data_IF_836265319804
#
_entry.id   IF_836265319804
#
_cell.length_a   1.000
_cell.length_b   1.000
_cell.length_c   1.000
_cell.angle_alpha   90.00
_cell.angle_beta   90.00
_cell.angle_gamma   90.00
#
_symmetry.space_group_name_H-M   'P 1'
#
loop_
_entity.id
_entity.type
_entity.pdbx_description
1 polymer ?
#
# COMPACT_ATOMS: atom_id res chain seq x y z
N UNK A 1 -29.94 15.42 21.64
CA UNK A 1 -28.80 14.46 21.04
C UNK A 1 -27.50 14.93 21.62
N UNK A 2 -26.71 14.07 22.42
CA UNK A 2 -25.42 14.10 23.37
C UNK A 2 -24.77 13.74 21.85
N UNK A 3 -23.39 14.52 21.55
CA UNK A 3 -22.36 14.11 20.67
C UNK A 3 -21.52 13.63 21.78
N UNK A 4 -21.44 12.37 21.65
CA UNK A 4 -20.40 11.50 22.59
C UNK A 4 -19.29 12.13 21.79
N UNK A 5 -18.44 12.73 22.55
CA UNK A 5 -16.75 13.05 22.11
C UNK A 5 -16.44 11.73 21.76
N UNK A 6 -15.85 11.37 20.16
CA UNK A 6 -15.19 9.85 19.99
C UNK A 6 -13.99 10.12 20.97
N UNK A 7 -13.56 8.84 21.27
CA UNK A 7 -12.48 8.11 22.18
C UNK A 7 -11.43 9.07 21.06
N UNK A 8 -10.51 9.01 22.26
CA UNK A 8 -9.14 9.62 21.49
C UNK A 8 -8.23 8.37 21.63
N UNK A 9 -8.24 7.47 20.64
CA UNK A 9 -7.62 7.00 19.78
C UNK A 9 -6.12 6.43 19.88
N UNK A 10 -5.30 5.61 19.99
CA UNK A 10 -3.68 5.99 19.98
C UNK A 10 -3.01 4.80 19.58
N UNK A 11 -1.75 4.37 18.89
CA UNK A 11 -1.42 4.06 17.68
C UNK A 11 -1.46 1.96 18.40
N UNK A 12 -1.10 2.14 19.71
CA UNK A 12 -1.50 0.46 20.29
C UNK A 12 -3.00 0.30 20.17
N UNK A 13 -3.94 1.24 19.53
CA UNK A 13 -5.84 0.57 19.41
C UNK A 13 -5.45 0.10 18.02
N UNK A 14 -4.48 0.49 16.77
CA UNK A 14 -4.52 -0.03 15.72
C UNK A 14 -3.02 -1.31 15.49
N UNK A 15 -3.11 -1.70 16.67
CA UNK A 15 -2.00 -2.93 16.94
C UNK A 15 -3.03 -4.23 17.17
N UNK A 16 -2.71 -5.29 15.87
CA UNK A 16 -3.31 -6.56 16.61
C UNK A 16 -1.93 -7.43 17.61
N UNK A 17 -2.56 -8.87 18.31
CA UNK A 17 -1.62 -9.64 18.95
C UNK A 17 -1.19 -10.66 18.07
N UNK A 18 -1.35 -10.18 16.31
CA UNK A 18 -0.75 -11.66 15.03
C UNK A 18 0.74 -10.90 15.53
N UNK A 19 1.46 -12.12 15.73
CA UNK A 19 3.26 -12.03 15.41
C UNK A 19 3.62 -12.03 13.72
N UNK A 20 4.47 -10.43 13.69
CA UNK A 20 4.44 -10.08 12.39
C UNK A 20 5.40 -11.27 11.47
N UNK A 21 4.75 -11.49 10.52
CA UNK A 21 6.12 -12.63 10.33
C UNK A 21 7.04 -12.23 8.67
N UNK A 22 7.20 -10.64 8.59
CA UNK A 22 8.23 -10.40 7.92
C UNK A 22 9.56 -10.66 8.11
N UNK A 23 10.82 -10.83 7.25
CA UNK A 23 11.87 -10.84 7.84
C UNK A 23 12.71 -9.68 8.48
N UNK A 24 13.75 -10.26 9.21
CA UNK A 24 14.41 -9.32 9.70
C UNK A 24 14.83 -8.03 8.81
N UNK A 25 14.67 -6.57 9.49
CA UNK A 25 15.02 -5.79 8.65
C UNK A 25 14.14 -5.25 7.30
N UNK A 26 13.33 -5.73 7.47
CA UNK A 26 12.23 -5.41 5.28
C UNK A 26 11.00 -3.96 6.12
N UNK A 27 11.28 -3.32 5.21
CA UNK A 27 10.88 -2.02 5.14
C UNK A 27 9.14 -1.78 5.49
N UNK A 28 8.66 -3.59 5.47
CA UNK A 28 7.23 -3.57 5.88
C UNK A 28 7.14 -3.08 6.73
N UNK A 29 7.99 -3.31 8.18
CA UNK A 29 8.04 -3.13 9.89
C UNK A 29 7.90 -1.40 10.11
N UNK A 30 9.04 -0.61 9.02
CA UNK A 30 9.10 0.67 9.09
C UNK A 30 7.51 1.55 8.66
N UNK A 31 6.75 1.02 7.43
CA UNK A 31 5.46 1.60 6.83
C UNK A 31 4.37 1.07 7.86
N UNK A 32 4.18 -0.23 8.45
CA UNK A 32 3.59 -0.57 9.19
C UNK A 32 3.69 0.33 10.18
N UNK A 33 4.76 0.83 11.31
CA UNK A 33 4.70 1.76 11.78
C UNK A 33 4.47 3.23 12.04
N UNK A 34 4.42 3.59 10.42
CA UNK A 34 3.93 4.72 10.30
C UNK A 34 2.55 4.71 9.72
N UNK A 35 1.72 3.70 9.35
CA UNK A 35 0.72 4.01 9.03
C UNK A 35 -0.12 3.52 10.60
N UNK A 36 0.26 2.65 11.18
CA UNK A 36 -0.28 2.67 13.12
C UNK A 36 -0.49 4.04 13.76
N UNK A 37 0.71 4.70 13.59
CA UNK A 37 0.87 6.22 13.96
C UNK A 37 0.19 7.37 13.63
N UNK A 38 -0.51 7.55 12.30
CA UNK A 38 -0.78 8.49 11.67
C UNK A 38 -2.28 7.97 11.89
N UNK A 39 -3.29 6.80 11.74
CA UNK A 39 -4.54 6.05 11.94
C UNK A 39 -5.27 7.32 12.79
N UNK A 40 -4.54 6.82 14.25
CA UNK A 40 -5.35 7.73 15.51
C UNK A 40 -5.13 9.29 15.56
N UNK A 41 -4.21 9.88 14.51
CA UNK A 41 -3.93 10.98 14.40
C UNK A 41 -5.30 11.98 13.32
N UNK A 42 -6.01 10.68 12.28
CA UNK A 42 -6.74 11.47 11.27
C UNK A 42 -8.26 12.02 11.98
N UNK A 43 -8.60 11.45 13.14
CA UNK A 43 -9.79 11.31 13.70
C UNK A 43 -11.09 10.72 13.56
N UNK A 44 -10.64 9.48 12.81
CA UNK A 44 -11.64 8.45 12.54
C UNK A 44 -11.76 7.39 12.92
N UNK A 45 -12.91 7.06 13.44
CA UNK A 45 -13.19 6.25 13.99
C UNK A 45 -12.75 4.85 13.50
N UNK A 46 -12.36 4.17 14.58
CA UNK A 46 -11.05 2.61 14.17
C UNK A 46 -11.76 2.00 13.18
N UNK A 47 -13.21 1.83 13.40
CA UNK A 47 -14.47 0.90 12.89
C UNK A 47 -14.83 1.46 11.64
N UNK A 48 -14.29 2.30 10.92
CA UNK A 48 -14.18 3.10 9.80
C UNK A 48 -12.88 2.69 8.78
N UNK A 49 -11.89 2.52 9.62
CA UNK A 49 -10.69 2.18 8.53
C UNK A 49 -11.04 0.66 8.16
N UNK A 50 -10.45 0.84 6.53
CA UNK A 50 -10.49 -0.84 5.98
C UNK A 50 -9.80 -0.59 5.20
N UNK A 51 -8.18 -2.04 5.37
CA UNK A 51 -7.46 -2.01 4.54
C UNK A 51 -7.54 -3.32 3.75
N UNK A 52 -7.75 -2.84 2.37
CA UNK A 52 -7.99 -3.94 1.00
C UNK A 52 -6.58 -4.41 0.92
N UNK A 53 -5.68 -5.43 1.04
CA UNK A 53 -4.12 -5.73 0.33
C UNK A 53 -4.34 -7.13 -1.17
N UNK A 54 -3.42 -6.75 -2.24
CA UNK A 54 -3.24 -7.97 -2.85
C UNK A 54 -2.50 -9.41 -2.46
N UNK A 55 -1.41 -9.63 -3.16
CA UNK A 55 -0.88 -10.55 -2.49
C UNK A 55 0.60 -10.54 -2.60
N UNK A 56 1.41 -10.85 -1.59
CA UNK A 56 2.69 -10.38 -1.35
C UNK A 56 3.29 -9.82 0.26
N UNK A 57 4.46 -9.54 0.03
CA UNK A 57 4.76 -9.27 1.61
C UNK A 57 4.42 -8.19 2.37
N UNK A 58 3.84 -7.18 1.32
CA UNK A 58 3.25 -5.92 1.84
C UNK A 58 1.32 -6.11 1.71
N UNK A 59 1.27 -7.08 1.54
CA UNK A 59 0.12 -7.30 1.88
C UNK A 59 -0.73 -8.36 2.54
N UNK A 60 0.38 -8.59 3.70
CA UNK A 60 0.26 -9.12 5.21
C UNK A 60 -0.13 -7.75 6.32
N UNK A 61 -0.35 -6.53 5.99
CA UNK A 61 -0.33 -5.26 6.27
C UNK A 61 -1.93 -5.96 7.38
N UNK A 62 -2.68 -6.31 6.65
CA UNK A 62 -4.40 -6.30 7.29
C UNK A 62 -4.19 -7.45 8.64
N UNK A 63 -3.22 -7.79 8.19
CA UNK A 63 -3.26 -9.19 9.26
C UNK A 63 -2.95 -7.84 10.40
N UNK A 64 -1.99 -7.00 10.35
CA UNK A 64 -1.15 -6.39 11.73
C UNK A 64 -1.99 -5.14 11.72
N UNK A 65 -3.02 -4.67 11.24
CA UNK A 65 -3.60 -3.75 11.66
C UNK A 65 -4.70 -4.07 12.35
N UNK A 66 -5.52 -3.09 13.43
CA UNK A 66 -6.88 -3.70 14.32
C UNK A 66 -7.90 -3.14 13.63
N UNK A 67 -7.85 -3.17 12.46
CA UNK A 67 -9.32 -2.70 11.60
C UNK A 67 -9.95 -3.61 10.63
N UNK A 68 -11.39 -3.25 10.19
CA UNK A 68 -11.61 -3.98 8.96
C UNK A 68 -10.20 -4.56 8.10
N UNK A 69 -10.24 -5.39 7.27
CA UNK A 69 -9.93 -5.48 6.16
C UNK A 69 -9.75 -6.50 5.54
N UNK A 70 -9.56 -6.77 4.12
CA UNK A 70 -9.45 -7.27 2.74
C UNK A 70 -8.15 -7.93 2.75
N UNK A 71 -7.67 -9.54 2.77
CA UNK A 71 -6.95 -10.03 1.72
C UNK A 71 -7.43 -10.52 0.55
N UNK A 72 -7.50 -9.73 -0.67
CA UNK A 72 -7.65 -10.44 -1.98
C UNK A 72 -7.17 -11.19 -2.72
N UNK A 73 -7.03 -11.07 -4.21
CA UNK A 73 -6.60 -12.06 -4.90
C UNK A 73 -5.67 -11.10 -5.98
N UNK A 74 -4.16 -11.83 -6.40
CA UNK A 74 -3.09 -11.26 -6.51
C UNK A 74 -3.52 -9.89 -7.83
N UNK A 75 -3.13 -8.68 -7.52
CA UNK A 75 -3.37 -7.72 -8.27
C UNK A 75 -4.93 -7.05 -8.59
N UNK A 76 -5.63 -7.93 -7.51
CA UNK A 76 -7.45 -7.32 -7.49
C UNK A 76 -7.58 -6.52 -6.15
N UNK A 77 -6.91 -6.03 -5.53
CA UNK A 77 -7.23 -5.05 -3.93
C UNK A 77 -8.13 -3.52 -4.98
N UNK A 78 -7.11 -3.28 -6.05
CA UNK A 78 -8.19 -1.95 -6.25
C UNK A 78 -9.27 -2.34 -6.70
N UNK A 79 -9.70 -3.28 -7.07
CA UNK A 79 -10.58 -3.04 -7.99
C UNK A 79 -12.15 -4.00 -6.46
N UNK A 80 -11.47 -5.12 -5.80
CA UNK A 80 -12.45 -5.08 -4.21
C UNK A 80 -12.73 -3.30 -3.63
N UNK A 81 -11.48 -2.95 -3.58
CA UNK A 81 -11.49 -1.10 -2.47
C UNK A 81 -12.30 -1.09 -3.52
N UNK A 82 -12.32 -0.65 -4.73
CA UNK A 82 -13.17 0.58 -5.27
C UNK A 82 -15.05 -0.37 -5.24
N UNK A 83 -15.04 -1.18 -5.28
CA UNK A 83 -16.78 -2.12 -5.06
C UNK A 83 -16.74 -1.42 -3.29
N UNK A 84 -16.06 -1.72 -2.09
CA UNK A 84 -16.22 -1.57 -1.63
C UNK A 84 -16.57 -0.04 -1.18
N UNK A 85 -15.64 0.82 -1.30
CA UNK A 85 -15.79 2.22 -1.90
C UNK A 85 -17.26 2.93 -2.15
N UNK A 86 -17.58 2.33 -3.18
CA UNK A 86 -18.51 2.86 -3.85
C UNK A 86 -20.15 2.56 -2.93
N UNK A 87 -20.03 0.79 -2.32
CA UNK A 87 -20.80 0.66 -1.86
C UNK A 87 -21.32 0.97 -0.22
N UNK A 88 -20.08 1.61 0.53
CA UNK A 88 -19.92 2.08 1.56
C UNK A 88 -19.38 3.31 1.18
N UNK A 89 -19.26 4.89 0.90
CA UNK A 89 -18.94 5.85 1.00
C UNK A 89 -18.23 6.48 2.12
N UNK A 90 -18.69 6.41 3.59
CA UNK A 90 -18.52 6.52 4.90
C UNK A 90 -17.33 5.88 5.20
N UNK A 91 -16.85 4.57 4.69
CA UNK A 91 -15.50 4.27 5.11
C UNK A 91 -14.29 4.72 4.99
N UNK A 92 -13.45 4.53 5.47
CA UNK A 92 -12.56 5.27 5.19
C UNK A 92 -11.17 4.28 4.33
N UNK A 93 -11.31 3.64 3.16
CA UNK A 93 -10.56 2.53 2.45
C UNK A 93 -9.07 2.91 2.01
N UNK A 94 -8.10 2.50 2.45
CA UNK A 94 -6.38 1.89 2.13
C UNK A 94 -6.29 0.56 1.20
N UNK A 95 -5.42 0.65 0.30
CA UNK A 95 -4.89 -0.20 -0.21
C UNK A 95 -3.37 -0.87 -0.05
N UNK A 96 -3.18 -1.91 0.26
CA UNK A 96 -1.42 -2.11 0.41
C UNK A 96 -1.39 -3.42 -0.48
N UNK A 97 -0.40 -2.99 -1.35
CA UNK A 97 -0.52 -3.45 -2.72
C UNK A 97 1.35 -3.92 -3.33
N UNK A 98 1.97 -4.42 -3.37
CA UNK A 98 3.54 -4.37 -3.67
C UNK A 98 3.51 -4.03 -5.64
N UNK A 99 4.95 -3.31 -5.61
CA UNK A 99 5.29 -3.16 -7.15
C UNK A 99 4.59 -4.41 -8.11
N UNK A 100 4.96 -5.63 -7.75
CA UNK A 100 4.77 -7.07 -8.72
C UNK A 100 3.07 -7.40 -8.78
N UNK A 101 2.39 -6.97 -7.61
CA UNK A 101 1.43 -6.95 -7.44
C UNK A 101 0.31 -5.99 -8.59
N UNK A 102 0.95 -4.50 -8.22
CA UNK A 102 -0.09 -3.72 -8.58
C UNK A 102 0.43 -3.44 -10.34
N UNK A 103 1.67 -3.53 -10.88
CA UNK A 103 1.90 -3.44 -11.87
C UNK A 103 2.49 -4.33 -13.02
N UNK A 104 2.10 -5.44 -12.51
CA UNK A 104 2.34 -6.79 -13.43
C UNK A 104 0.43 -7.03 -13.54
N UNK A 105 -0.08 -8.47 -13.25
CA UNK A 105 -1.20 -8.22 -13.16
C UNK A 105 -2.52 -7.35 -12.81
N UNK A 106 -2.01 -6.62 -11.87
CA UNK A 106 -2.73 -5.77 -11.28
C UNK A 106 -2.86 -4.34 -12.35
N UNK A 107 -2.06 -4.42 -13.10
CA UNK A 107 -1.93 -3.45 -14.18
C UNK A 107 -3.12 -2.21 -14.38
N UNK A 108 -4.00 -3.50 -15.17
CA UNK A 108 -5.18 -2.56 -15.74
C UNK A 108 -5.92 -2.21 -14.32
N UNK A 109 -6.43 -2.71 -13.27
CA UNK A 109 -6.80 -2.00 -12.35
C UNK A 109 -6.56 -0.92 -11.53
N UNK A 110 -5.38 -1.28 -11.57
CA UNK A 110 -4.09 0.15 -11.10
C UNK A 110 -4.33 1.48 -11.96
N UNK A 111 -4.29 1.02 -13.08
CA UNK A 111 -4.73 2.99 -13.94
C UNK A 111 -6.19 2.78 -13.85
N UNK A 112 -7.28 2.00 -13.73
CA UNK A 112 -8.35 2.14 -13.80
C UNK A 112 -8.69 3.08 -12.39
N UNK A 113 -8.51 2.84 -10.88
CA UNK A 113 -8.82 2.98 -9.90
C UNK A 113 -8.27 4.59 -9.96
N UNK A 114 -6.75 4.75 -10.48
CA UNK A 114 -6.57 6.07 -10.38
C UNK A 114 -7.79 6.86 -11.10
N UNK A 115 -8.22 6.75 -12.28
CA UNK A 115 -8.77 7.70 -13.36
C UNK A 115 -10.13 6.82 -12.74
N UNK A 116 -10.67 6.46 -12.20
CA UNK A 116 -11.93 7.14 -11.17
C UNK A 116 -12.09 7.76 -10.00
N UNK A 117 -10.70 7.73 -9.65
CA UNK A 117 -10.81 8.36 -8.45
C UNK A 117 -11.96 8.55 -7.52
N UNK A 118 -12.49 7.24 -7.27
CA UNK A 118 -13.09 7.23 -6.35
C UNK A 118 -12.82 7.15 -4.46
N UNK A 119 -11.97 7.89 -4.04
CA UNK A 119 -11.69 8.59 -3.13
C UNK A 119 -10.96 7.34 -1.84
N UNK A 120 -10.11 6.49 -2.30
CA UNK A 120 -9.17 5.25 -1.71
C UNK A 120 -7.77 5.73 -1.76
N UNK A 121 -7.25 5.51 -0.73
CA UNK A 121 -5.61 5.37 -0.88
C UNK A 121 -5.07 4.15 -0.88
N UNK A 122 -4.06 4.71 -1.70
CA UNK A 122 -3.20 3.35 -2.17
C UNK A 122 -1.87 3.90 -2.35
N UNK A 123 -1.11 2.65 -1.21
CA UNK A 123 0.32 2.43 -0.82
C UNK A 123 0.94 1.49 -1.55
N UNK A 124 1.56 1.72 -2.13
CA UNK A 124 2.48 1.18 -3.05
C UNK A 124 3.47 0.49 -2.70
N UNK A 125 4.34 -0.39 -1.87
CA UNK A 125 5.38 -1.08 -1.42
C UNK A 125 6.06 -1.34 -2.65
N UNK A 126 7.25 -0.33 -2.42
CA UNK A 126 8.41 -0.64 -3.67
C UNK A 126 9.54 -1.15 -3.32
N UNK A 127 10.04 -2.76 -3.40
CA UNK A 127 11.16 -3.51 -3.16
C UNK A 127 11.53 -3.46 -4.18
N UNK A 128 11.11 -3.63 -5.64
CA UNK A 128 11.70 -4.12 -6.96
C UNK A 128 11.62 -4.85 -7.18
N UNK A 129 11.51 -6.02 -6.21
CA UNK A 129 11.64 -7.78 -6.12
C UNK A 129 10.19 -8.22 -5.77
N UNK A 130 9.63 -9.67 -6.30
CA UNK A 130 8.95 -10.53 -5.89
C UNK A 130 9.15 -11.40 -4.83
N UNK A 131 9.10 -10.49 -3.57
CA UNK A 131 9.92 -11.11 -2.11
C UNK A 131 9.46 -12.12 -1.72
N UNK A 132 8.10 -12.50 -1.70
CA UNK A 132 7.41 -14.06 -0.79
C UNK A 132 7.71 -14.82 -1.64
N UNK A 133 8.23 -14.70 -3.20
CA UNK A 133 7.92 -16.31 -4.32
C UNK A 133 9.85 -16.32 -4.21
N UNK A 134 10.25 -15.81 -3.60
CA UNK A 134 11.84 -15.48 -3.40
C UNK A 134 13.07 -15.30 -4.28
N UNK A 135 12.15 -14.30 -5.07
CA UNK A 135 13.70 -13.30 -5.80
C UNK A 135 13.33 -12.92 -7.23
N UNK A 136 12.26 -13.35 -7.64
CA UNK A 136 12.01 -13.05 -9.27
C UNK A 136 11.91 -11.54 -9.69
N UNK A 137 12.33 -11.28 -10.21
CA UNK A 137 12.35 -9.61 -10.81
C UNK A 137 11.01 -9.32 -11.01
N UNK A 138 10.60 -8.29 -10.66
CA UNK A 138 9.38 -7.24 -10.66
C UNK A 138 8.88 -5.96 -11.78
N UNK A 139 8.25 -5.75 -11.84
CA UNK A 139 8.15 -4.69 -13.00
C UNK A 139 8.62 -3.15 -12.81
N UNK A 140 9.34 -3.14 -11.43
CA UNK A 140 10.06 -2.35 -11.21
C UNK A 140 11.37 -2.78 -11.25
N UNK A 141 11.71 -4.32 -11.50
CA UNK A 141 13.30 -4.23 -10.77
C UNK A 141 14.33 -3.51 -12.31
N UNK A 142 15.42 -3.02 -11.99
CA UNK A 142 16.48 -3.06 -12.97
C UNK A 142 16.64 -3.30 -14.40
N UNK A 143 16.33 -3.20 -15.00
CA UNK A 143 16.96 -4.31 -16.64
C UNK A 143 18.17 -4.98 -16.13
N UNK A 144 18.18 -6.33 -16.22
CA UNK A 144 19.86 -7.32 -16.41
C UNK A 144 19.34 -7.71 -15.00
N UNK A 145 18.59 -7.27 -14.09
CA UNK A 145 18.27 -8.19 -12.79
C UNK A 145 18.42 -9.80 -13.03
N UNK A 146 19.32 -10.57 -12.51
CA UNK A 146 19.32 -12.10 -12.64
C UNK A 146 18.60 -12.25 -11.51
N UNK A 147 17.65 -13.64 -11.65
CA UNK A 147 16.63 -14.53 -10.70
C UNK A 147 17.42 -15.72 -11.38
N UNK A 148 16.56 -16.51 -10.34
CA UNK A 148 16.66 -18.20 -10.71
C UNK A 148 15.65 -18.34 -11.91
N UNK A 149 14.51 -17.16 -12.14
CA UNK A 149 14.04 -17.97 -13.02
C UNK A 149 14.78 -16.91 -14.43
N UNK A 150 15.29 -15.49 -14.45
CA UNK A 150 16.15 -14.89 -15.53
C UNK A 150 17.25 -14.93 -15.29
N UNK A 151 18.57 -16.41 -15.68
CA UNK A 151 19.57 -16.31 -15.36
C UNK A 151 19.88 -15.31 -16.29
N UNK A 152 19.98 -15.26 -17.02
CA UNK A 152 20.08 -14.43 -18.62
C UNK A 152 20.09 -12.51 -18.24
N UNK A 153 19.26 -12.22 -17.14
CA UNK A 153 18.76 -11.15 -16.81
C UNK A 153 17.65 -10.92 -17.42
N UNK A 154 16.72 -9.75 -16.62
CA UNK A 154 15.78 -8.98 -17.37
C UNK A 154 15.76 -8.51 -18.45
N UNK A 155 14.94 -8.41 -19.62
CA UNK A 155 14.46 -7.68 -20.83
C UNK A 155 13.51 -6.68 -20.76
N UNK A 156 13.05 -6.39 -19.63
CA UNK A 156 12.31 -5.40 -19.57
C UNK A 156 12.50 -4.45 -18.79
N UNK A 157 11.93 -2.88 -19.32
CA UNK A 157 12.52 -1.91 -18.75
C UNK A 157 11.70 -1.51 -17.34
N UNK A 158 12.33 -0.98 -16.40
CA UNK A 158 11.17 -0.54 -15.39
C UNK A 158 10.14 0.52 -15.52
N UNK A 159 8.96 -0.55 -14.73
CA UNK A 159 7.80 0.99 -14.60
C UNK A 159 8.60 2.18 -14.06
N UNK A 160 8.50 3.06 -14.04
CA UNK A 160 7.89 4.19 -13.12
C UNK A 160 6.76 4.47 -12.15
N UNK A 161 6.62 4.46 -11.67
CA UNK A 161 4.97 3.73 -10.80
C UNK A 161 4.72 5.23 -10.52
N UNK A 162 5.19 6.31 -10.01
CA UNK A 162 4.78 7.39 -10.25
C UNK A 162 4.44 7.86 -11.66
N UNK A 163 5.11 8.22 -12.44
CA UNK A 163 5.13 8.64 -14.02
C UNK A 163 3.87 7.74 -14.48
N UNK A 164 3.21 6.48 -14.18
CA UNK A 164 2.03 5.39 -14.79
C UNK A 164 1.14 6.28 -14.24
N UNK A 165 0.94 6.88 -12.99
CA UNK A 165 0.17 7.26 -11.87
C UNK A 165 -0.82 8.98 -12.49
N UNK A 166 0.66 9.63 -12.58
CA UNK A 166 0.66 10.90 -13.50
C UNK A 166 -0.45 10.57 -15.12
N UNK A 167 -0.01 9.80 -15.47
CA UNK A 167 -0.54 9.55 -16.67
C UNK A 167 -1.86 8.79 -17.10
N UNK A 168 -1.79 8.26 -15.60
CA UNK A 168 -3.62 7.66 -15.77
C UNK A 168 -4.47 8.99 -14.99
N UNK A 169 -3.78 10.03 -15.11
CA UNK A 169 -4.63 11.15 -14.10
C UNK A 169 -4.88 11.16 -12.67
N UNK A 170 -3.64 10.67 -12.27
CA UNK A 170 -3.78 10.58 -10.55
C UNK A 170 -4.27 12.04 -10.27
N UNK A 171 -4.92 12.69 -9.46
CA UNK A 171 -5.01 13.54 -8.29
C UNK A 171 -4.58 14.19 -7.19
N UNK A 172 -3.73 12.63 -6.89
CA UNK A 172 -2.81 12.63 -5.93
C UNK A 172 -1.46 11.53 -6.09
N UNK A 173 -0.21 12.43 -6.50
CA UNK A 173 0.88 11.24 -6.69
C UNK A 173 2.37 11.78 -5.87
N UNK A 174 1.99 10.78 -4.74
CA UNK A 174 3.54 11.62 -3.88
C UNK A 174 4.25 9.68 -4.13
N UNK A 175 5.46 10.37 -3.28
CA UNK A 175 6.68 9.31 -3.09
C UNK A 175 7.35 9.55 -1.83
N UNK A 176 7.42 8.65 -1.09
CA UNK A 176 8.22 8.04 0.06
C UNK A 176 8.89 7.55 0.31
N UNK A 177 9.99 7.35 1.28
CA UNK A 177 10.91 6.22 1.90
C UNK A 177 10.69 5.87 3.11
N UNK A 178 10.51 4.19 3.79
CA UNK A 178 10.75 3.72 4.60
C UNK A 178 10.74 4.22 5.77
N UNK A 179 12.41 4.62 5.51
CA UNK A 179 13.44 4.60 6.63
C UNK A 179 12.88 6.24 6.94
N UNK A 180 12.00 7.25 6.10
CA UNK A 180 11.97 8.69 6.36
C UNK A 180 10.73 8.47 6.86
N UNK A 181 10.79 8.41 8.32
CA UNK A 181 9.53 8.45 8.81
C UNK A 181 8.47 9.51 9.31
N UNK A 182 9.40 10.53 9.51
CA UNK A 182 9.07 11.96 9.91
C UNK A 182 7.61 12.00 8.05
N UNK A 183 8.67 12.23 7.40
CA UNK A 183 7.95 12.04 6.10
C UNK A 183 7.25 11.51 5.22
N UNK A 184 7.33 10.28 5.60
CA UNK A 184 5.96 9.15 5.70
C UNK A 184 4.86 8.93 5.96
N UNK A 185 4.95 9.85 7.51
CA UNK A 185 4.01 10.10 8.25
C UNK A 185 3.17 11.26 7.88
N UNK A 186 4.09 12.33 7.43
CA UNK A 186 3.64 13.43 6.46
C UNK A 186 2.70 13.40 5.34
N UNK A 187 3.39 12.72 4.32
CA UNK A 187 2.49 12.33 2.93
C UNK A 187 1.25 10.85 3.55
N UNK A 188 1.03 10.46 4.44
CA UNK A 188 0.09 9.52 4.52
C UNK A 188 -1.35 10.66 5.13
N UNK A 189 -0.74 11.46 5.93
CA UNK A 189 -1.91 12.44 6.40
C UNK A 189 -2.50 13.13 5.33
N UNK A 190 -1.30 14.06 4.01
CA UNK A 190 -1.71 14.16 3.25
C UNK A 190 -2.97 13.41 2.08
N UNK A 191 -2.55 12.45 2.37
CA UNK A 191 -3.06 11.56 1.19
C UNK A 191 -4.33 10.99 1.91
N UNK A 192 -4.19 10.91 2.76
CA UNK A 192 -6.07 10.92 3.76
C UNK A 192 -6.77 12.08 3.78
N UNK A 193 -6.16 13.25 3.27
CA UNK A 193 -7.02 14.25 3.42
C UNK A 193 -7.79 14.56 1.92
N UNK A 194 -6.71 13.84 1.61
CA UNK A 194 -7.14 14.25 -0.26
C UNK A 194 -8.32 14.18 -0.94
N UNK A 195 -9.32 14.85 -1.31
CA UNK A 195 -10.81 14.36 -1.80
C UNK A 195 -10.52 13.66 -3.51
N UNK A 196 -10.31 12.61 -3.27
CA UNK A 196 -10.03 11.88 -4.68
C UNK A 196 -9.17 10.64 -3.89
N UNK A 197 -8.87 9.78 -4.28
CA UNK A 197 -7.80 8.66 -4.95
C UNK A 197 -6.42 9.10 -4.62
N UNK A 198 -5.78 8.93 -3.51
CA UNK A 198 -4.47 9.62 -3.71
C UNK A 198 -3.20 7.89 -3.64
N UNK A 199 -2.45 8.32 -4.31
CA UNK A 199 -1.54 6.91 -4.88
C UNK A 199 -0.19 7.53 -4.04
N UNK A 200 0.62 6.62 -2.98
CA UNK A 200 1.68 7.03 -2.63
C UNK A 200 3.07 5.96 -3.10
N UNK A 201 3.38 6.14 -3.25
CA UNK A 201 4.40 5.31 -3.75
C UNK A 201 5.61 5.71 -2.54
N UNK A 202 5.82 4.21 -1.62
CA UNK A 202 6.88 3.96 -0.32
C UNK A 202 7.90 2.91 -1.27
N UNK A 203 9.24 3.72 -1.40
CA UNK A 203 10.19 3.20 -1.14
C UNK A 203 10.89 1.97 -0.48
N UNK A 204 11.30 0.57 -0.32
CA UNK A 204 11.81 0.32 0.18
C UNK A 204 12.97 -0.87 0.00
N UNK A 205 13.10 -1.34 1.33
CA UNK A 205 14.07 -2.32 0.70
C UNK A 205 13.75 -4.07 1.10
N UNK A 206 14.40 -4.47 0.46
CA UNK A 206 14.21 -6.57 0.72
C UNK A 206 15.45 -6.77 1.20
N UNK A 207 15.95 -6.92 2.53
CA UNK A 207 16.88 -7.35 2.96
C UNK A 207 17.58 -8.62 2.77
N UNK A 208 16.70 -9.66 1.90
CA UNK A 208 17.23 -10.60 1.63
C UNK A 208 17.21 -10.83 -0.22
N UNK A 209 16.69 -10.28 -0.79
CA UNK A 209 16.60 -10.42 -2.18
C UNK A 209 16.94 -9.01 -2.93
N UNK A 210 17.17 -8.43 -2.31
CA UNK A 210 17.25 -7.12 -3.11
C UNK A 210 18.06 -6.12 -1.81
#
# INVERSE_FOLDING_TARGET
>A
MTTSALPVLNKKDFQTDQEVRWCPGCGDYAILNAVQGVFPELGIPREKFVVVSGIGCSSRLPYYMNTFGFHTIHGRAPAIATGLKISRPDLDVWVATGDGDALSIGGNHFIHVLRRNVGLKILLFNNRIYGLTKGQYSPTSDQGTKAKSTPYGSLDRPFNPASLAVGAEATFVARSVDVMQAHLKGVLKRAAEHKGTAFTEIIQNCPIFN
#
